data_IF_084872805760
#
_entry.id   IF_084872805760
#
_cell.length_a   1.000
_cell.length_b   1.000
_cell.length_c   1.000
_cell.angle_alpha   90.00
_cell.angle_beta   90.00
_cell.angle_gamma   90.00
#
_symmetry.space_group_name_H-M   'P 1'
#
loop_
_entity.id
_entity.type
_entity.pdbx_description
1 polymer ?
#
# COMPACT_ATOMS: atom_id res chain seq x y z
N UNK A 1 -38.66 37.06 47.84
CA UNK A 1 -38.82 37.55 46.43
C UNK A 1 -37.72 36.80 46.14
N UNK A 2 -38.08 36.00 45.40
CA UNK A 2 -37.03 34.75 44.63
C UNK A 2 -37.38 36.05 42.90
N UNK A 3 -35.55 35.79 42.97
CA UNK A 3 -35.07 36.25 41.34
C UNK A 3 -35.09 35.06 40.32
N UNK A 4 -35.96 34.88 39.68
CA UNK A 4 -35.37 34.43 38.47
C UNK A 4 -34.38 34.18 37.49
N UNK A 5 -33.15 33.36 36.99
CA UNK A 5 -32.58 33.73 36.37
C UNK A 5 -33.31 33.59 34.69
N UNK A 6 -32.20 34.59 33.73
CA UNK A 6 -32.59 34.77 32.23
C UNK A 6 -31.97 34.30 32.09
N UNK A 7 -32.41 32.90 31.24
CA UNK A 7 -31.87 32.58 30.36
C UNK A 7 -31.97 32.91 29.19
N UNK A 8 -30.55 33.00 28.27
CA UNK A 8 -31.03 33.76 27.21
C UNK A 8 -31.15 32.86 25.75
N UNK A 9 -32.42 33.63 25.18
CA UNK A 9 -33.46 32.69 24.03
C UNK A 9 -32.28 33.05 22.77
N UNK A 10 -31.09 31.95 22.74
CA UNK A 10 -30.71 31.79 21.33
C UNK A 10 -29.79 30.65 20.83
N UNK A 11 -30.30 29.66 21.80
CA UNK A 11 -29.70 28.31 20.66
C UNK A 11 -30.42 27.82 20.12
N UNK A 12 -29.86 27.87 18.74
CA UNK A 12 -30.61 27.65 17.30
C UNK A 12 -30.54 26.03 17.63
N UNK A 13 -31.37 25.49 17.76
CA UNK A 13 -31.43 23.79 17.63
C UNK A 13 -30.68 23.57 16.32
N UNK A 14 -29.98 22.99 16.46
CA UNK A 14 -29.06 22.05 14.85
C UNK A 14 -30.00 21.72 14.26
N UNK A 15 -29.98 21.83 13.09
CA UNK A 15 -30.83 21.36 11.89
C UNK A 15 -30.58 20.32 11.86
N UNK A 16 -31.70 19.23 12.02
CA UNK A 16 -31.85 17.62 11.46
C UNK A 16 -32.01 17.57 9.65
N UNK A 17 -31.69 18.06 8.91
CA UNK A 17 -31.17 17.78 8.08
C UNK A 17 -29.53 17.91 7.38
N UNK A 18 -28.44 17.70 8.52
CA UNK A 18 -27.25 17.22 8.02
C UNK A 18 -27.07 16.24 8.27
N UNK A 19 -27.58 14.71 8.29
CA UNK A 19 -27.56 13.40 8.31
C UNK A 19 -27.45 12.90 7.03
N UNK A 20 -27.39 13.17 5.60
CA UNK A 20 -27.60 12.79 4.72
C UNK A 20 -26.44 12.74 3.58
N UNK A 21 -25.02 12.70 4.21
CA UNK A 21 -23.94 12.13 3.09
C UNK A 21 -22.93 11.93 3.82
N UNK A 22 -22.99 10.40 4.80
CA UNK A 22 -22.35 9.73 4.88
C UNK A 22 -22.63 8.75 4.35
N UNK A 23 -22.50 8.45 3.11
CA UNK A 23 -22.19 6.79 2.42
C UNK A 23 -21.35 6.42 2.85
N UNK A 24 -20.86 5.63 3.92
CA UNK A 24 -19.99 4.92 4.30
C UNK A 24 -19.99 3.51 3.50
N UNK A 25 -19.70 3.58 2.76
CA UNK A 25 -19.13 2.55 1.75
C UNK A 25 -18.82 1.46 2.97
N UNK A 26 -19.97 0.60 2.95
CA UNK A 26 -19.95 -0.79 4.03
C UNK A 26 -19.08 -2.10 3.58
N UNK A 27 -17.49 -2.00 4.27
CA UNK A 27 -17.10 -3.09 4.22
C UNK A 27 -17.99 -4.04 4.09
N UNK A 28 -18.20 -5.50 3.70
CA UNK A 28 -18.68 -6.21 3.14
C UNK A 28 -18.33 -6.93 4.70
N UNK A 29 -19.35 -7.51 5.32
CA UNK A 29 -18.91 -7.88 6.59
C UNK A 29 -18.08 -9.29 6.37
N UNK A 30 -16.78 -9.47 7.30
CA UNK A 30 -15.74 -10.30 7.27
C UNK A 30 -16.11 -12.08 6.94
N UNK A 31 -17.55 -12.28 7.19
CA UNK A 31 -18.42 -13.63 7.63
C UNK A 31 -18.31 -14.88 5.89
N UNK A 32 -18.40 -14.41 4.98
CA UNK A 32 -18.65 -15.24 4.14
C UNK A 32 -17.48 -15.79 3.51
N UNK A 33 -17.12 -16.93 4.10
CA UNK A 33 -15.91 -17.66 3.79
C UNK A 33 -15.75 -18.68 2.16
N UNK A 34 -17.42 -18.26 1.87
CA UNK A 34 -17.41 -18.18 0.16
C UNK A 34 -16.64 -17.15 -0.85
N UNK A 35 -16.67 -15.79 -0.27
CA UNK A 35 -16.26 -14.84 -1.31
C UNK A 35 -14.38 -15.27 -1.79
N UNK A 36 -13.83 -16.22 -1.21
CA UNK A 36 -12.37 -17.02 -1.14
C UNK A 36 -12.40 -17.98 -1.67
N UNK A 37 -13.56 -19.11 -1.96
CA UNK A 37 -13.44 -20.00 -3.01
C UNK A 37 -13.14 -20.08 -3.97
N UNK A 38 -13.69 -19.20 -4.93
CA UNK A 38 -13.19 -18.89 -6.25
C UNK A 38 -11.93 -18.48 -6.96
N UNK A 39 -11.30 -16.98 -6.27
CA UNK A 39 -9.92 -16.76 -6.56
C UNK A 39 -8.82 -17.81 -5.85
N UNK A 40 -9.52 -18.30 -5.13
CA UNK A 40 -8.49 -19.50 -4.02
C UNK A 40 -7.99 -20.69 -5.30
N UNK A 41 -8.97 -21.10 -5.64
CA UNK A 41 -8.91 -22.55 -6.54
C UNK A 41 -8.24 -21.87 -7.92
N UNK A 42 -8.60 -20.71 -8.55
CA UNK A 42 -7.50 -20.78 -9.64
C UNK A 42 -6.16 -20.08 -9.20
N UNK A 43 -6.04 -19.49 -7.72
CA UNK A 43 -4.64 -19.23 -7.68
C UNK A 43 -3.99 -20.63 -7.23
N UNK A 44 -4.52 -21.38 -6.98
CA UNK A 44 -4.01 -23.09 -6.83
C UNK A 44 -3.70 -23.73 -8.12
N UNK A 45 -4.54 -23.55 -9.03
CA UNK A 45 -4.12 -24.21 -10.07
C UNK A 45 -3.10 -23.43 -11.14
N UNK A 46 -2.74 -21.78 -10.72
CA UNK A 46 -1.88 -21.43 -11.39
C UNK A 46 -0.49 -21.43 -10.73
N UNK A 47 -0.68 -21.97 -9.29
CA UNK A 47 0.57 -22.26 -8.36
C UNK A 47 1.23 -23.23 -8.95
N UNK A 48 0.04 -24.96 -9.15
CA UNK A 48 0.48 -25.93 -9.61
C UNK A 48 1.16 -26.10 -10.97
N UNK A 49 0.69 -24.91 -11.63
CA UNK A 49 1.08 -24.56 -13.22
C UNK A 49 2.66 -24.23 -13.47
N UNK A 50 3.01 -24.14 -11.96
CA UNK A 50 4.56 -23.57 -11.97
C UNK A 50 4.48 -22.03 -12.55
N UNK A 51 3.17 -21.37 -12.16
CA UNK A 51 3.68 -19.84 -12.32
C UNK A 51 3.12 -19.51 -13.96
N UNK A 52 2.81 -20.96 -14.79
CA UNK A 52 2.92 -20.93 -16.23
C UNK A 52 1.84 -20.29 -16.91
N UNK A 53 0.70 -20.46 -16.52
CA UNK A 53 -0.63 -20.28 -16.77
C UNK A 53 -1.30 -19.03 -16.42
N UNK A 54 -0.67 -17.35 -16.83
CA UNK A 54 -0.92 -16.36 -16.82
C UNK A 54 -2.26 -16.23 -16.83
N UNK A 55 -3.10 -16.70 -17.44
CA UNK A 55 -4.45 -16.56 -17.49
C UNK A 55 -5.19 -16.80 -16.12
N UNK A 56 -4.86 -18.21 -15.47
CA UNK A 56 -5.33 -18.57 -14.04
C UNK A 56 -5.29 -17.69 -13.08
N UNK A 57 -3.83 -16.55 -12.76
CA UNK A 57 -3.18 -15.82 -12.55
C UNK A 57 -3.97 -14.82 -12.82
N UNK A 58 -4.10 -13.98 -13.45
CA UNK A 58 -4.95 -12.91 -13.50
C UNK A 58 -6.48 -13.15 -13.52
N UNK A 59 -7.11 -14.36 -13.75
CA UNK A 59 -8.44 -14.93 -12.97
C UNK A 59 -8.36 -14.40 -12.06
N UNK A 60 -7.52 -15.16 -11.10
CA UNK A 60 -7.86 -15.45 -9.84
C UNK A 60 -7.26 -13.84 -9.15
N UNK A 61 -6.91 -12.89 -9.57
CA UNK A 61 -6.54 -11.34 -9.15
C UNK A 61 -7.75 -10.69 -9.03
N UNK A 62 -8.20 -11.22 -10.79
CA UNK A 62 -9.58 -10.15 -10.88
C UNK A 62 -10.88 -10.51 -10.40
N UNK A 63 -10.96 -12.11 -9.75
CA UNK A 63 -12.28 -12.86 -9.01
C UNK A 63 -11.85 -12.27 -7.26
N UNK A 64 -10.35 -12.16 -6.70
CA UNK A 64 -10.41 -11.50 -5.53
C UNK A 64 -10.86 -10.11 -5.37
N UNK A 65 -10.53 -9.18 -6.68
CA UNK A 65 -10.92 -8.05 -6.63
C UNK A 65 -12.08 -7.45 -6.65
N UNK A 66 -12.84 -8.33 -7.35
CA UNK A 66 -14.57 -8.02 -7.49
C UNK A 66 -15.21 -8.96 -6.95
N UNK A 67 -15.18 -10.37 -6.32
CA UNK A 67 -15.84 -11.08 -5.30
C UNK A 67 -15.10 -10.84 -3.78
N UNK A 68 -14.13 -11.47 -3.80
CA UNK A 68 -13.58 -11.23 -2.35
C UNK A 68 -13.48 -10.10 -1.80
N UNK A 69 -12.36 -8.63 -2.38
CA UNK A 69 -12.65 -7.34 -1.72
C UNK A 69 -14.13 -6.43 -2.07
N UNK A 70 -14.93 -7.06 -3.29
CA UNK A 70 -16.42 -6.14 -3.36
C UNK A 70 -15.96 -5.29 -4.13
N UNK A 71 -15.20 -5.23 -5.40
CA UNK A 71 -14.46 -4.48 -6.39
C UNK A 71 -13.36 -3.46 -6.24
N UNK A 72 -13.00 -2.71 -7.18
CA UNK A 72 -11.69 -2.00 -7.17
C UNK A 72 -11.61 -0.54 -6.36
N UNK A 73 -12.54 0.01 -6.03
CA UNK A 73 -12.82 0.69 -4.84
C UNK A 73 -12.74 0.42 -3.64
N UNK A 74 -12.83 -0.76 -3.11
CA UNK A 74 -12.42 -1.26 -1.68
C UNK A 74 -10.82 -2.20 -1.57
N UNK A 75 -10.80 -2.62 -2.81
CA UNK A 75 -9.15 -3.25 -3.19
C UNK A 75 -8.58 -1.79 -3.03
N UNK A 76 -8.61 -0.72 -3.80
CA UNK A 76 -7.76 0.43 -3.00
C UNK A 76 -8.00 0.92 -1.61
N UNK A 77 -9.00 0.83 -1.53
CA UNK A 77 -8.91 0.97 0.61
C UNK A 77 -7.74 0.13 1.35
N UNK A 78 -8.51 -1.10 0.98
CA UNK A 78 -7.07 -2.24 1.42
C UNK A 78 -6.17 -2.51 1.29
N UNK A 79 -5.22 -1.64 0.31
CA UNK A 79 -3.83 -1.18 0.19
C UNK A 79 -3.50 0.32 0.70
N UNK A 80 -4.29 1.08 1.42
CA UNK A 80 -4.23 2.64 1.66
C UNK A 80 -2.53 2.39 2.03
N UNK A 81 -1.96 1.54 2.92
CA UNK A 81 -0.64 1.80 3.56
C UNK A 81 0.41 1.53 2.08
N UNK A 82 0.40 0.80 1.25
CA UNK A 82 1.18 0.74 0.45
C UNK A 82 1.06 1.26 -0.75
N UNK A 83 -0.22 2.37 -0.80
CA UNK A 83 -0.38 3.24 -1.99
C UNK A 83 0.39 4.62 -1.21
N UNK A 84 0.12 4.87 -0.04
CA UNK A 84 1.12 6.00 0.68
C UNK A 84 2.92 5.65 0.73
N UNK A 85 2.83 4.55 1.06
CA UNK A 85 4.47 4.13 0.53
C UNK A 85 4.83 4.18 -0.67
N UNK A 86 3.90 4.26 -1.73
CA UNK A 86 4.27 4.17 -3.25
C UNK A 86 4.26 5.64 -3.30
N UNK A 87 3.59 6.32 -2.84
CA UNK A 87 3.19 7.87 -3.33
C UNK A 87 3.94 8.75 -2.60
N UNK A 88 5.03 7.76 -1.31
CA UNK A 88 6.16 8.96 -1.12
C UNK A 88 7.58 8.37 -1.77
N UNK A 89 7.57 7.22 -2.91
CA UNK A 89 8.61 6.56 -3.61
C UNK A 89 8.58 7.80 -4.60
N UNK A 90 7.34 8.27 -5.20
CA UNK A 90 7.04 9.02 -6.46
C UNK A 90 7.43 10.30 -6.09
N UNK A 91 7.25 10.69 -4.60
CA UNK A 91 7.57 11.62 -4.55
C UNK A 91 8.81 12.24 -4.55
N UNK A 92 10.02 10.94 -4.44
CA UNK A 92 11.26 10.71 -4.03
C UNK A 92 11.79 10.74 -5.46
N UNK A 93 11.10 9.95 -6.39
CA UNK A 93 11.58 9.97 -7.78
C UNK A 93 11.46 11.14 -8.10
N UNK A 94 10.33 12.05 -8.67
CA UNK A 94 10.10 13.85 -8.63
C UNK A 94 11.05 14.51 -7.88
N UNK A 95 11.56 14.53 -6.82
CA UNK A 95 12.42 15.09 -6.04
C UNK A 95 13.94 15.10 -6.90
N UNK A 96 14.13 13.71 -7.19
CA UNK A 96 15.66 13.30 -7.83
C UNK A 96 15.58 13.86 -9.30
N UNK A 97 13.91 13.61 -9.91
CA UNK A 97 14.10 14.04 -11.75
C UNK A 97 14.31 15.46 -11.19
N UNK A 98 14.08 16.79 -10.08
CA UNK A 98 14.48 17.87 -10.36
C UNK A 98 15.31 18.53 -9.82
N UNK A 99 16.28 17.78 -9.15
CA UNK A 99 17.74 17.97 -9.02
C UNK A 99 18.71 16.97 -7.61
N UNK A 100 18.35 16.00 -8.91
CA UNK A 100 18.92 14.94 -8.27
C UNK A 100 19.27 14.43 -6.76
N UNK A 101 19.98 14.15 -6.27
CA UNK A 101 20.47 12.96 -5.14
C UNK A 101 19.98 14.13 -3.71
N UNK A 102 20.89 15.34 -3.89
CA UNK A 102 20.79 16.53 -3.02
C UNK A 102 19.81 17.20 -2.93
N UNK A 103 19.10 17.20 -3.81
CA UNK A 103 17.62 17.53 -3.44
C UNK A 103 16.77 16.74 -2.82
N UNK A 104 17.03 15.12 -3.00
CA UNK A 104 16.47 14.39 -1.86
C UNK A 104 16.99 14.54 -0.22
N UNK A 105 18.44 14.63 -0.45
CA UNK A 105 19.09 14.66 1.19
C UNK A 105 18.03 16.17 1.58
N UNK A 106 17.79 16.93 1.23
CA UNK A 106 17.37 18.41 1.27
C UNK A 106 15.55 18.38 1.71
N UNK A 107 14.90 17.61 0.87
CA UNK A 107 13.63 17.21 1.29
C UNK A 107 13.33 16.45 1.79
N UNK A 108 14.28 15.58 2.66
CA UNK A 108 14.19 14.58 3.78
C UNK A 108 15.17 15.10 4.99
N UNK A 109 16.05 15.80 5.04
CA UNK A 109 16.89 16.19 6.34
C UNK A 109 17.67 15.33 6.42
N UNK A 110 18.09 14.73 5.19
CA UNK A 110 19.22 13.37 5.38
C UNK A 110 20.30 13.91 4.80
N UNK A 111 21.34 13.61 5.91
CA UNK A 111 22.86 14.20 5.29
C UNK A 111 23.59 12.77 4.55
N UNK A 112 24.17 13.09 3.75
CA UNK A 112 24.96 11.77 2.64
C UNK A 112 24.63 10.61 2.21
N UNK A 113 23.33 10.81 1.67
CA UNK A 113 22.29 9.69 1.51
C UNK A 113 23.14 9.84 -0.19
N UNK A 114 23.84 10.65 -0.49
CA UNK A 114 24.35 10.97 -2.74
C UNK A 114 25.39 9.58 -2.22
N UNK A 115 26.39 10.20 -1.20
CA UNK A 115 27.78 8.90 -1.82
C UNK A 115 27.23 7.28 -1.21
N UNK A 116 26.40 6.90 -0.54
CA UNK A 116 25.75 5.61 -0.45
C UNK A 116 25.54 4.99 -1.90
N UNK A 117 25.80 3.85 -1.51
CA UNK A 117 24.72 2.77 -3.04
C UNK A 117 23.56 3.25 -2.73
N UNK A 118 22.88 3.04 -3.47
CA UNK A 118 21.10 2.95 -3.85
C UNK A 118 20.47 1.99 -2.82
N UNK A 119 20.96 1.08 -2.48
CA UNK A 119 20.16 0.03 -1.54
C UNK A 119 21.00 0.26 -0.59
N UNK A 120 21.56 1.31 0.10
CA UNK A 120 21.75 1.68 1.58
C UNK A 120 21.27 2.98 1.82
N UNK A 121 21.17 3.71 0.57
CA UNK A 121 20.66 5.21 0.77
C UNK A 121 18.88 4.64 0.81
N UNK A 122 18.02 3.54 0.24
CA UNK A 122 16.44 3.20 0.12
C UNK A 122 16.74 2.74 1.86
N UNK A 123 17.24 2.12 2.31
CA UNK A 123 17.42 1.61 3.43
C UNK A 123 17.33 2.52 4.65
N UNK A 124 18.01 3.54 4.27
CA UNK A 124 18.44 4.61 5.44
C UNK A 124 16.80 5.40 4.99
N UNK A 125 16.61 5.35 4.17
CA UNK A 125 14.82 6.41 4.01
C UNK A 125 13.10 5.40 4.63
N UNK A 126 14.04 4.30 4.92
CA UNK A 126 12.91 3.26 5.24
C UNK A 126 11.79 4.19 5.71
N UNK A 127 12.09 4.51 6.68
CA UNK A 127 11.16 4.79 8.15
C UNK A 127 10.20 6.34 7.33
N UNK A 128 10.79 6.96 6.28
CA UNK A 128 10.12 7.67 5.67
C UNK A 128 9.05 6.87 4.88
N UNK A 129 9.47 6.15 4.11
CA UNK A 129 8.63 5.60 3.15
C UNK A 129 7.45 4.61 3.74
N UNK A 130 7.69 4.23 4.44
CA UNK A 130 7.01 2.74 5.32
C UNK A 130 7.19 3.05 7.18
N UNK A 131 6.61 3.73 8.03
CA UNK A 131 7.11 4.64 9.29
C UNK A 131 6.12 3.50 9.71
N UNK A 132 6.68 2.92 11.10
CA UNK A 132 6.78 1.75 12.27
C UNK A 132 5.42 2.36 12.58
N UNK A 133 4.80 1.04 13.53
CA UNK A 133 4.21 1.11 14.32
C UNK A 133 2.50 1.26 13.70
N UNK A 134 2.16 0.50 12.80
CA UNK A 134 0.71 0.74 11.99
C UNK A 134 0.19 -0.62 12.00
N UNK A 135 -1.41 -1.17 11.70
CA UNK A 135 -1.62 -2.05 11.47
C UNK A 135 -1.12 -2.87 10.39
N UNK A 136 -1.15 -4.77 10.06
CA UNK A 136 -0.97 -5.38 9.55
C UNK A 136 -0.19 -5.00 8.15
N UNK A 137 -0.96 -4.13 7.23
CA UNK A 137 -1.23 -3.46 6.18
C UNK A 137 0.32 -2.73 5.94
N UNK A 138 0.83 -1.64 7.00
CA UNK A 138 1.51 -1.19 7.04
C UNK A 138 3.05 -2.04 7.16
N UNK A 139 3.29 -3.10 7.39
CA UNK A 139 3.97 -4.56 7.82
C UNK A 139 4.57 -4.82 6.28
N UNK A 140 3.02 -5.17 5.55
CA UNK A 140 3.29 -5.83 4.06
C UNK A 140 3.60 -4.88 3.38
N UNK A 141 3.41 -3.47 3.49
CA UNK A 141 3.82 -2.41 2.97
C UNK A 141 5.95 -2.31 3.23
N UNK A 142 5.81 -2.46 3.76
CA UNK A 142 7.23 -2.21 4.40
C UNK A 142 8.22 -3.50 3.93
N UNK A 143 7.45 -4.83 4.02
CA UNK A 143 8.49 -5.46 3.37
C UNK A 143 8.13 -5.63 1.88
N UNK A 144 7.61 -5.49 1.47
CA UNK A 144 7.19 -5.22 -0.24
C UNK A 144 8.07 -4.41 -0.39
N UNK A 145 8.49 -2.90 0.41
CA UNK A 145 9.72 -2.17 -0.54
C UNK A 145 10.62 -2.45 -0.28
N UNK A 146 11.35 -3.50 1.15
CA UNK A 146 12.38 -4.05 1.20
C UNK A 146 12.94 -5.15 0.46
N UNK A 147 11.60 -6.30 -0.49
CA UNK A 147 11.61 -6.87 -1.12
C UNK A 147 12.20 -6.27 -2.77
N UNK A 148 11.65 -5.02 -2.96
CA UNK A 148 11.85 -4.46 -4.05
C UNK A 148 13.12 -4.29 -4.01
N UNK A 149 13.99 -3.28 -3.15
CA UNK A 149 15.31 -3.16 -3.27
C UNK A 149 16.19 -4.87 -3.56
N UNK A 150 16.39 -5.85 -2.70
CA UNK A 150 16.80 -7.31 -2.91
C UNK A 150 16.89 -7.80 -4.16
N UNK A 151 15.41 -7.25 -4.67
CA UNK A 151 15.14 -7.77 -6.34
C UNK A 151 16.03 -7.02 -6.98
N UNK A 152 16.19 -5.95 -7.30
CA UNK A 152 16.48 -4.80 -8.13
C UNK A 152 18.26 -4.92 -7.92
N UNK A 153 19.16 -6.16 -7.58
CA UNK A 153 21.10 -6.23 -7.60
C UNK A 153 21.58 -4.98 -8.74
N UNK A 154 21.21 -4.83 -9.89
CA UNK A 154 21.69 -3.92 -10.91
C UNK A 154 21.27 -2.24 -10.38
N UNK A 155 20.34 -2.37 -9.60
CA UNK A 155 20.15 -0.65 -8.85
C UNK A 155 21.11 -0.68 -7.68
N UNK A 156 21.05 -1.83 -6.85
CA UNK A 156 21.34 -1.43 -5.54
C UNK A 156 22.44 -1.21 -5.22
N UNK A 157 23.34 -1.37 -6.35
CA UNK A 157 25.33 -1.04 -6.17
C UNK A 157 25.33 -0.08 -6.83
N UNK A 158 24.20 0.48 -7.49
CA UNK A 158 24.95 2.38 -7.82
C UNK A 158 24.94 3.00 -6.95
N UNK A 159 25.76 4.28 -7.00
CA UNK A 159 25.94 5.09 -6.06
C UNK A 159 24.41 5.65 -6.26
N UNK A 160 23.78 6.49 -5.23
CA UNK A 160 22.46 7.07 -5.12
C UNK A 160 22.50 8.15 -6.49
N UNK A 161 23.68 9.11 -5.86
CA UNK A 161 24.08 10.59 -6.85
C UNK A 161 23.89 9.74 -8.03
N UNK A 162 24.39 8.77 -8.85
CA UNK A 162 24.35 7.95 -10.37
C UNK A 162 22.93 7.83 -11.00
N UNK A 163 21.36 7.04 -9.21
CA UNK A 163 20.92 6.86 -10.25
C UNK A 163 19.97 7.66 -10.99
N UNK A 164 19.07 7.28 -11.89
CA UNK A 164 18.20 7.98 -12.85
C UNK A 164 16.18 7.68 -12.04
N UNK A 165 16.09 8.55 -12.47
CA UNK A 165 14.47 9.07 -12.44
C UNK A 165 13.52 7.20 -12.01
N UNK A 166 13.91 7.55 -13.62
CA UNK A 166 13.85 5.99 -14.26
C UNK A 166 13.87 4.81 -12.99
N UNK A 167 15.14 4.49 -12.79
CA UNK A 167 15.45 3.95 -11.91
C UNK A 167 14.99 3.40 -10.24
N UNK A 168 14.48 4.70 -9.95
CA UNK A 168 13.65 4.86 -8.70
C UNK A 168 12.33 4.25 -9.02
N UNK A 169 11.88 4.88 -10.25
CA UNK A 169 10.78 4.30 -10.68
C UNK A 169 10.46 2.56 -10.75
N UNK A 170 11.06 1.95 -11.30
CA UNK A 170 11.23 0.59 -10.80
C UNK A 170 11.37 0.14 -9.77
N UNK A 171 11.59 0.79 -8.59
CA UNK A 171 11.42 0.19 -7.35
C UNK A 171 10.18 0.39 -6.88
N UNK A 172 9.45 1.69 -7.11
CA UNK A 172 8.35 1.95 -6.96
C UNK A 172 7.10 1.71 -7.38
N UNK A 173 7.60 0.64 -8.55
CA UNK A 173 6.78 -0.89 -9.20
C UNK A 173 7.05 -1.96 -8.72
N UNK A 174 7.98 -2.33 -8.16
CA UNK A 174 8.27 -3.67 -7.90
C UNK A 174 7.89 -3.77 -6.12
N UNK A 175 7.76 -2.41 -5.34
CA UNK A 175 7.27 -2.03 -4.23
C UNK A 175 5.65 -2.49 -4.09
N UNK A 176 4.86 -1.95 -5.49
CA UNK A 176 3.80 -2.12 -5.38
C UNK A 176 3.48 -3.40 -5.88
N UNK A 177 3.82 -3.97 -6.84
CA UNK A 177 3.90 -5.83 -7.30
C UNK A 177 4.12 -6.79 -5.69
N UNK A 178 4.73 -6.09 -5.20
CA UNK A 178 5.22 -6.86 -4.05
C UNK A 178 4.11 -6.71 -2.94
N UNK A 179 3.45 -5.65 -2.94
CA UNK A 179 2.50 -5.66 -2.10
C UNK A 179 1.19 -6.01 -1.85
N UNK A 180 0.65 -6.43 -3.69
CA UNK A 180 -0.28 -7.02 -3.96
C UNK A 180 -0.14 -7.44 -4.13
N UNK A 181 1.14 -8.82 -4.14
CA UNK A 181 1.35 -10.28 -4.45
C UNK A 181 1.03 -10.57 -2.51
N UNK A 182 1.53 -10.25 -1.68
CA UNK A 182 1.49 -10.58 -0.74
C UNK A 182 0.51 -10.17 0.49
N UNK A 183 -0.27 -9.01 -0.27
CA UNK A 183 -1.85 -9.49 0.13
C UNK A 183 -2.71 -10.43 -0.16
N UNK A 184 -2.58 -10.61 -1.54
CA UNK A 184 -3.35 -11.72 -1.96
C UNK A 184 -2.70 -12.81 -1.85
N UNK A 185 -1.71 -13.46 -1.28
CA UNK A 185 -0.92 -14.56 -0.20
C UNK A 185 -1.88 -14.67 0.85
N UNK A 186 -1.54 -13.59 1.60
CA UNK A 186 -1.95 -13.63 2.85
C UNK A 186 -4.04 -13.93 3.03
N UNK A 187 -4.49 -13.42 1.93
CA UNK A 187 -6.08 -13.66 2.09
C UNK A 187 -6.51 -14.81 1.96
N UNK A 188 -5.56 -15.23 0.54
CA UNK A 188 -5.83 -16.45 -0.32
C UNK A 188 -5.29 -17.53 -0.27
N UNK A 189 -3.63 -17.38 0.27
CA UNK A 189 -2.67 -18.39 -0.07
C UNK A 189 -2.11 -19.25 0.83
N UNK A 190 -2.94 -18.50 2.44
CA UNK A 190 -2.65 -19.75 3.17
C UNK A 190 -2.87 -20.71 3.29
N UNK A 191 -4.35 -21.39 2.73
CA UNK A 191 -4.84 -22.55 2.60
C UNK A 191 -4.03 -23.65 1.28
N UNK A 192 -3.30 -22.77 0.66
CA UNK A 192 -2.77 -23.12 -0.22
C UNK A 192 -1.56 -24.28 0.15
N UNK A 193 -0.72 -23.56 0.94
CA UNK A 193 0.65 -24.64 2.10
C UNK A 193 -0.13 -26.05 2.54
N UNK A 194 -1.75 -25.79 3.29
CA UNK A 194 -1.91 -26.83 4.13
C UNK A 194 -2.30 -28.05 2.88
N UNK A 195 -2.09 -28.11 1.48
CA UNK A 195 -2.23 -29.51 0.82
C UNK A 195 -1.15 -30.35 1.03
N UNK A 196 -1.65 -31.51 1.08
CA UNK A 196 -0.43 -32.70 0.89
C UNK A 196 0.25 -32.80 -0.41
#
# INVERSE_FOLDING_TARGET
KGGTPLVPSGLQQPDKNMQKETSGTQIPPMGNVDRFTAPRGEFTRYINSGGRDSSLGRKSVSNYISKSLGGSSNATQRMGAARSSTARLLNIAGTFASGGARAVEQYLSIENLSHKTASEAFIAITDFICPDGGPQDEGIARSAYISAIEESPEIATIKFEDLTAEQIVIIVERTMANAIFSRITNDIGNKVILLP
#
